data_IF_223527820896
#
_entry.id   IF_223527820896
#
_cell.length_a   1.000
_cell.length_b   1.000
_cell.length_c   1.000
_cell.angle_alpha   90.00
_cell.angle_beta   90.00
_cell.angle_gamma   90.00
#
_symmetry.space_group_name_H-M   'P 1'
#
loop_
_entity.id
_entity.type
_entity.pdbx_description
1 polymer ?
#
# COMPACT_ATOMS: atom_id res chain seq x y z
N UNK A 1 15.59 19.81 -10.11
CA UNK A 1 15.49 18.56 -10.05
C UNK A 1 14.28 17.78 -9.56
N UNK A 2 14.44 16.49 -9.79
CA UNK A 2 12.86 15.98 -9.14
C UNK A 2 13.15 15.80 -7.60
N UNK A 3 11.65 16.27 -7.08
CA UNK A 3 11.91 15.54 -5.74
C UNK A 3 11.80 14.64 -5.16
N UNK A 4 12.58 14.09 -4.21
CA UNK A 4 12.14 12.45 -4.00
C UNK A 4 11.54 11.80 -3.54
N UNK A 5 11.22 10.69 -4.23
CA UNK A 5 9.84 9.53 -3.98
C UNK A 5 9.93 8.87 -2.56
N UNK A 6 9.13 9.02 -1.60
CA UNK A 6 9.40 8.01 -0.32
C UNK A 6 10.31 6.46 -0.29
N UNK A 7 10.41 6.06 -1.54
CA UNK A 7 10.64 5.03 -1.58
C UNK A 7 12.65 5.20 -1.63
N UNK A 8 12.54 6.30 -2.04
CA UNK A 8 13.81 6.87 -2.12
C UNK A 8 14.93 7.55 -0.54
N UNK A 9 13.42 7.71 0.13
CA UNK A 9 14.06 8.31 1.45
C UNK A 9 14.08 7.14 2.25
N UNK A 10 13.13 6.12 2.74
CA UNK A 10 12.75 5.69 3.35
C UNK A 10 13.18 4.18 3.35
N UNK A 11 13.45 3.28 4.38
CA UNK A 11 14.05 1.93 4.04
C UNK A 11 12.69 1.05 4.79
N UNK A 12 11.63 2.15 5.20
CA UNK A 12 10.26 0.98 5.53
C UNK A 12 9.64 1.87 6.45
N UNK A 13 8.37 1.09 7.10
CA UNK A 13 7.12 1.71 8.08
C UNK A 13 7.63 0.45 8.93
N UNK A 14 6.58 1.15 9.84
CA UNK A 14 6.39 0.37 11.17
C UNK A 14 4.88 0.89 11.19
N UNK A 15 4.12 -0.23 11.63
CA UNK A 15 2.66 -0.40 11.85
C UNK A 15 1.82 -0.92 12.59
N UNK A 16 1.08 -0.40 13.60
CA UNK A 16 0.05 -1.17 14.51
C UNK A 16 -0.44 -2.59 13.57
N UNK A 17 -1.24 -3.55 14.39
CA UNK A 17 -1.58 -4.36 13.89
C UNK A 17 -2.67 -4.54 13.66
N UNK A 18 -3.49 -3.16 14.16
CA UNK A 18 -4.86 -2.92 13.57
C UNK A 18 -4.63 -1.17 13.35
N UNK A 19 -4.70 -0.32 12.28
CA UNK A 19 -4.92 0.80 12.43
C UNK A 19 -6.12 1.11 11.04
N UNK A 20 -6.23 2.65 10.88
CA UNK A 20 -7.33 2.92 9.86
C UNK A 20 -6.34 3.49 9.08
N UNK A 21 -6.75 3.91 7.82
CA UNK A 21 -6.51 5.28 6.94
C UNK A 21 -5.01 5.24 6.82
N UNK A 22 -4.08 4.64 7.74
CA UNK A 22 -2.50 4.77 7.87
C UNK A 22 -2.38 5.95 8.52
N UNK A 23 -3.43 6.02 9.63
CA UNK A 23 -3.03 7.35 11.15
C UNK A 23 -1.59 6.55 11.63
N UNK A 24 -1.54 5.09 11.99
CA UNK A 24 -0.57 4.53 12.82
C UNK A 24 0.70 3.98 12.01
N UNK A 25 1.07 4.71 10.93
CA UNK A 25 1.76 4.17 10.34
C UNK A 25 3.31 5.09 10.08
N UNK A 26 4.69 4.57 10.92
CA UNK A 26 5.42 5.97 10.98
C UNK A 26 6.76 5.19 9.63
N UNK A 27 7.68 5.92 8.84
CA UNK A 27 8.37 5.71 7.98
C UNK A 27 9.54 5.77 8.90
N UNK A 28 10.73 4.72 8.05
CA UNK A 28 12.04 4.73 8.98
C UNK A 28 13.41 4.69 7.70
N UNK A 29 14.53 5.96 8.11
CA UNK A 29 15.45 5.82 7.30
C UNK A 29 16.14 4.30 7.27
N UNK A 30 16.59 3.88 8.35
CA UNK A 30 17.88 2.95 9.04
C UNK A 30 17.41 2.55 10.35
N UNK A 31 18.51 2.19 10.83
CA UNK A 31 18.39 1.19 12.24
C UNK A 31 17.72 1.69 13.30
N UNK A 32 18.33 3.17 13.59
CA UNK A 32 18.40 4.24 14.32
C UNK A 32 16.58 4.74 14.24
N UNK A 33 16.76 4.89 12.83
CA UNK A 33 15.02 5.62 12.48
C UNK A 33 14.36 4.93 13.23
N UNK A 34 14.38 3.15 12.86
CA UNK A 34 13.41 2.18 13.31
C UNK A 34 12.98 2.01 15.24
N UNK A 35 14.37 2.32 15.89
CA UNK A 35 13.69 2.14 16.81
C UNK A 35 12.88 3.56 17.46
N UNK A 36 13.73 4.44 16.66
CA UNK A 36 12.92 5.87 17.24
C UNK A 36 11.15 5.93 16.70
N UNK A 37 10.79 5.03 15.72
CA UNK A 37 9.96 4.98 15.25
C UNK A 37 9.04 3.87 16.03
N UNK A 38 9.51 3.24 16.26
CA UNK A 38 8.71 2.17 17.88
C UNK A 38 8.43 2.53 18.68
N UNK A 39 9.82 3.71 19.46
CA UNK A 39 9.28 4.23 21.07
C UNK A 39 8.17 5.07 20.47
N UNK A 40 8.52 5.81 19.41
CA UNK A 40 7.06 6.96 19.01
C UNK A 40 5.53 6.40 19.30
N UNK A 41 5.45 4.87 18.40
CA UNK A 41 4.50 4.59 18.30
C UNK A 41 3.76 4.06 19.59
N UNK A 42 4.66 3.55 20.65
CA UNK A 42 4.23 2.91 22.04
C UNK A 42 3.97 4.10 22.74
N UNK A 43 4.64 5.11 22.71
CA UNK A 43 4.49 6.56 23.63
C UNK A 43 2.87 7.13 23.86
N UNK A 44 2.47 6.66 22.22
CA UNK A 44 1.17 7.53 22.27
C UNK A 44 0.31 7.43 23.29
N UNK A 45 -0.17 8.48 23.66
CA UNK A 45 -1.37 8.24 24.65
C UNK A 45 -2.96 7.08 24.41
N UNK A 46 -3.19 6.56 25.31
CA UNK A 46 -4.25 5.34 24.98
C UNK A 46 -4.08 4.74 24.20
N UNK A 47 -2.90 4.14 24.05
CA UNK A 47 -2.17 3.11 22.66
C UNK A 47 -2.45 1.68 23.83
N UNK A 48 -3.11 1.08 23.30
CA UNK A 48 -3.53 -0.24 23.96
C UNK A 48 -2.62 -1.52 22.92
N UNK A 49 -2.39 -1.31 21.80
CA UNK A 49 -1.59 -1.81 21.11
C UNK A 49 -0.40 -2.66 21.40
N UNK A 50 -0.20 -4.26 21.45
CA UNK A 50 0.80 -4.48 21.84
C UNK A 50 1.68 -5.59 20.95
N UNK A 51 1.03 -5.04 19.92
CA UNK A 51 2.00 -5.65 17.95
C UNK A 51 2.12 -4.48 16.81
N UNK A 52 3.54 -4.03 16.97
CA UNK A 52 3.87 -3.80 15.60
C UNK A 52 4.18 -4.74 14.52
N UNK A 53 4.04 -4.42 13.60
CA UNK A 53 4.65 -4.99 12.08
C UNK A 53 5.38 -3.82 11.17
N UNK A 54 6.65 -4.30 10.93
CA UNK A 54 7.42 -3.37 10.77
C UNK A 54 7.72 -4.12 9.10
N UNK A 55 7.61 -3.17 8.04
CA UNK A 55 7.70 -3.79 6.46
C UNK A 55 8.42 -2.62 5.92
N UNK A 56 8.92 -3.28 4.63
CA UNK A 56 10.31 -2.88 3.84
C UNK A 56 9.81 -1.88 2.79
N UNK A 57 9.56 -0.62 2.73
CA UNK A 57 9.77 0.01 1.65
C UNK A 57 9.76 -0.84 0.08
N UNK A 58 8.93 -0.60 -0.87
CA UNK A 58 8.88 -1.60 -2.43
C UNK A 58 8.94 0.05 -2.79
N UNK A 59 10.32 -0.27 -3.35
CA UNK A 59 10.93 0.91 -4.39
C UNK A 59 10.02 0.86 -5.79
N UNK A 60 9.62 2.18 -6.43
CA UNK A 60 9.69 2.13 -7.44
C UNK A 60 7.82 1.97 -7.64
N UNK A 61 7.07 2.21 -6.53
CA UNK A 61 5.65 1.86 -7.05
C UNK A 61 5.32 3.16 -7.27
N UNK A 62 4.40 2.80 -8.89
CA UNK A 62 3.67 3.87 -9.24
C UNK A 62 2.17 3.67 -9.24
N UNK A 63 1.75 2.59 -8.81
CA UNK A 63 0.08 2.25 -8.50
C UNK A 63 0.15 0.99 -7.76
N UNK A 64 -0.95 0.34 -7.41
CA UNK A 64 -1.68 -0.30 -6.65
C UNK A 64 -2.55 -0.90 -7.20
N UNK A 65 -2.89 -2.11 -7.53
CA UNK A 65 -4.07 -2.97 -8.26
C UNK A 65 -5.02 -3.73 -6.97
N UNK A 66 -5.73 -3.31 -6.57
CA UNK A 66 -6.82 -3.60 -5.76
C UNK A 66 -7.89 -4.78 -6.30
N UNK A 67 -8.12 -5.72 -5.73
CA UNK A 67 -8.81 -6.90 -6.24
C UNK A 67 -9.84 -7.03 -4.47
N UNK A 68 -11.36 -6.34 -5.19
CA UNK A 68 -12.14 -6.04 -4.25
C UNK A 68 -13.19 -7.43 -4.65
N UNK A 69 -13.35 -8.29 -3.33
CA UNK A 69 -13.96 -10.11 -3.88
C UNK A 69 -14.85 -9.86 -2.76
N UNK A 70 -15.99 -10.02 -2.87
CA UNK A 70 -17.38 -9.81 -2.51
C UNK A 70 -17.76 -11.27 -2.74
N UNK A 71 -17.99 -11.19 -1.83
CA UNK A 71 -19.49 -12.77 -1.74
C UNK A 71 -20.59 -12.79 -1.89
N UNK A 72 -21.28 -13.52 -3.03
CA UNK A 72 -22.47 -13.18 -3.45
C UNK A 72 -23.17 -14.54 -3.16
N UNK A 73 -24.02 -14.09 -2.04
CA UNK A 73 -24.92 -15.62 -0.93
C UNK A 73 -25.97 -15.99 -2.18
N UNK A 74 -26.68 -14.98 -2.98
CA UNK A 74 -27.57 -15.93 -4.08
C UNK A 74 -27.07 -16.78 -4.91
N UNK A 75 -25.54 -16.68 -5.52
CA UNK A 75 -24.79 -17.84 -6.28
C UNK A 75 -24.03 -18.73 -5.67
N UNK A 76 -23.73 -18.41 -4.69
CA UNK A 76 -22.61 -18.79 -3.78
C UNK A 76 -21.31 -19.10 -4.11
N UNK A 77 -20.93 -17.84 -4.84
CA UNK A 77 -19.69 -17.47 -5.31
C UNK A 77 -19.08 -16.14 -5.10
N UNK A 78 -17.49 -15.60 -5.03
CA UNK A 78 -16.56 -14.89 -4.42
C UNK A 78 -17.16 -13.98 -6.29
N UNK A 79 -17.03 -12.66 -6.06
CA UNK A 79 -17.35 -12.20 -7.31
C UNK A 79 -16.23 -10.75 -6.73
N UNK A 80 -15.13 -10.75 -8.12
CA UNK A 80 -13.51 -9.76 -8.17
C UNK A 80 -14.15 -8.63 -8.66
N UNK A 81 -14.42 -7.39 -7.68
CA UNK A 81 -13.64 -6.21 -9.13
C UNK A 81 -12.49 -5.70 -8.92
N UNK A 82 -11.74 -5.00 -9.14
CA UNK A 82 -10.34 -4.70 -9.47
C UNK A 82 -10.89 -2.80 -10.02
N UNK A 83 -9.60 -2.67 -9.03
CA UNK A 83 -9.03 -1.22 -9.02
C UNK A 83 -8.05 -0.92 -9.37
N UNK A 84 -7.86 0.13 -9.53
CA UNK A 84 -6.08 0.35 -9.81
C UNK A 84 -5.95 1.92 -9.15
N UNK A 85 -5.01 1.99 -8.00
CA UNK A 85 -4.79 3.48 -7.26
C UNK A 85 -3.71 3.64 -7.32
N UNK A 86 -3.53 5.65 -7.58
CA UNK A 86 -2.32 6.08 -7.35
C UNK A 86 -1.93 7.07 -6.76
N UNK A 87 -0.75 7.11 -6.03
CA UNK A 87 -0.41 8.17 -5.17
C UNK A 87 -0.08 9.70 -5.94
N UNK A 88 -0.73 10.51 -6.36
CA UNK A 88 -0.81 11.82 -7.19
C UNK A 88 -0.23 12.79 -6.79
N UNK A 89 -0.25 13.08 -5.24
CA UNK A 89 0.84 13.96 -4.60
C UNK A 89 2.10 13.72 -4.13
N UNK A 90 2.41 14.84 -4.50
CA UNK A 90 3.72 15.28 -4.21
C UNK A 90 4.02 15.44 -3.05
N UNK A 91 4.92 14.89 -2.59
CA UNK A 91 5.04 15.87 -0.53
C UNK A 91 5.95 16.54 -0.72
N UNK A 92 5.16 17.95 0.25
CA UNK A 92 6.33 18.87 0.53
C UNK A 92 7.02 19.06 1.80
N UNK A 93 6.79 17.76 2.47
CA UNK A 93 7.39 16.97 3.62
C UNK A 93 7.28 15.68 3.42
N UNK A 94 8.16 15.06 3.12
CA UNK A 94 8.26 13.79 3.28
C UNK A 94 8.29 12.89 4.44
N UNK A 95 8.22 13.61 5.66
CA UNK A 95 8.55 13.32 7.28
C UNK A 95 6.53 13.61 7.96
N UNK A 96 5.80 14.56 7.75
CA UNK A 96 4.88 15.14 8.10
C UNK A 96 3.46 14.68 7.00
N UNK A 97 4.33 14.97 6.13
CA UNK A 97 3.31 14.34 4.75
C UNK A 97 3.41 12.97 4.30
N UNK A 98 3.94 11.80 5.23
CA UNK A 98 3.29 10.36 5.70
C UNK A 98 1.94 9.96 5.87
N UNK A 99 1.48 10.68 6.82
CA UNK A 99 -0.27 10.30 7.06
C UNK A 99 -0.68 10.53 5.76
N UNK A 100 -1.56 9.53 5.74
CA UNK A 100 -2.45 9.65 4.69
C UNK A 100 -1.19 9.20 3.38
N UNK A 101 -0.73 8.71 3.41
CA UNK A 101 -0.14 7.58 2.08
C UNK A 101 -0.88 6.36 1.94
N UNK A 102 -2.19 6.43 2.01
CA UNK A 102 -3.36 5.24 1.16
C UNK A 102 -3.27 6.12 -0.23
N UNK A 103 -3.14 5.37 -1.10
CA UNK A 103 -3.66 5.52 -2.61
C UNK A 103 -4.84 5.63 -2.73
N UNK A 104 -5.64 6.64 -3.22
CA UNK A 104 -6.69 7.22 -2.90
C UNK A 104 -7.26 7.33 -4.35
N UNK A 105 -6.72 7.64 -5.13
CA UNK A 105 -7.16 8.31 -6.71
C UNK A 105 -7.00 6.79 -7.72
N UNK A 106 -8.32 6.83 -7.76
CA UNK A 106 -8.77 5.65 -8.66
C UNK A 106 -8.24 6.05 -10.16
N UNK A 107 -7.00 4.95 -10.82
CA UNK A 107 -6.82 5.00 -12.27
C UNK A 107 -7.47 4.22 -12.97
N UNK A 108 -7.79 4.50 -14.75
CA UNK A 108 -8.47 3.58 -15.39
C UNK A 108 -6.94 2.75 -15.73
N UNK A 109 -7.36 1.28 -16.13
CA UNK A 109 -6.38 0.35 -16.55
C UNK A 109 -4.94 1.23 -17.75
N UNK A 110 -6.22 1.69 -18.88
CA UNK A 110 -5.24 2.27 -19.72
C UNK A 110 -3.95 3.38 -19.32
N UNK A 111 -4.34 4.25 -18.53
CA UNK A 111 -4.39 5.51 -17.85
C UNK A 111 -2.89 4.70 -17.03
N UNK A 112 -2.91 3.58 -16.44
CA UNK A 112 -2.11 3.07 -15.53
C UNK A 112 -0.95 3.09 -17.16
N UNK A 113 -1.52 1.80 -17.98
CA UNK A 113 -0.57 1.15 -18.53
C UNK A 113 -0.11 2.60 -19.59
N UNK A 114 -0.48 3.89 -20.10
CA UNK A 114 0.58 5.11 -20.42
C UNK A 114 1.11 6.02 -19.27
N UNK A 115 1.07 5.81 -18.11
CA UNK A 115 1.36 6.98 -16.99
C UNK A 115 2.37 6.13 -16.06
N UNK A 116 2.18 4.84 -15.91
CA UNK A 116 2.95 3.99 -15.02
C UNK A 116 3.41 3.44 -15.54
N UNK A 117 3.36 2.35 -16.46
CA UNK A 117 4.11 1.31 -17.50
C UNK A 117 4.77 1.87 -18.78
N UNK A 118 4.74 3.01 -18.85
CA UNK A 118 5.18 4.03 -20.50
C UNK A 118 4.63 2.97 -21.31
N UNK A 119 3.47 2.64 -21.51
CA UNK A 119 2.29 2.08 -22.81
C UNK A 119 2.59 0.53 -22.83
N UNK A 120 3.46 -0.08 -21.75
CA UNK A 120 3.64 -1.47 -21.59
C UNK A 120 1.98 -2.11 -21.09
N UNK A 121 1.57 -2.66 -21.96
CA UNK A 121 0.16 -3.48 -21.86
C UNK A 121 0.13 -4.85 -21.58
N UNK A 122 1.68 -5.47 -21.50
CA UNK A 122 1.70 -6.78 -21.52
C UNK A 122 1.86 -6.68 -19.80
N UNK A 123 2.61 -5.70 -19.25
CA UNK A 123 3.06 -5.79 -17.99
C UNK A 123 1.99 -5.65 -17.00
N UNK A 124 1.11 -4.59 -17.73
CA UNK A 124 -0.37 -4.30 -16.83
C UNK A 124 -0.73 -6.01 -17.12
N UNK A 125 -1.05 -6.67 -17.68
CA UNK A 125 -2.21 -7.82 -17.87
C UNK A 125 -1.62 -8.73 -17.23
N UNK A 126 -0.11 -8.94 -17.10
CA UNK A 126 0.59 -10.16 -15.99
C UNK A 126 0.68 -9.53 -14.50
N UNK A 127 0.35 -8.15 -14.55
CA UNK A 127 0.70 -7.98 -13.32
C UNK A 127 -0.79 -8.62 -12.52
N UNK A 128 -2.07 -7.75 -13.65
CA UNK A 128 -3.42 -8.49 -13.37
C UNK A 128 -4.03 -9.80 -12.96
N UNK A 129 -3.04 -10.56 -13.35
CA UNK A 129 -3.08 -12.32 -13.79
C UNK A 129 -2.26 -12.25 -12.25
N UNK A 130 -1.65 -11.82 -11.99
CA UNK A 130 -0.79 -12.48 -10.97
C UNK A 130 -1.93 -11.83 -9.54
N UNK A 131 -2.24 -10.93 -9.30
CA UNK A 131 -3.43 -10.27 -7.99
C UNK A 131 -4.37 -11.07 -8.32
N UNK A 132 -5.25 -11.70 -9.29
CA UNK A 132 -5.97 -12.73 -8.96
C UNK A 132 -5.40 -13.73 -8.87
N UNK A 133 -4.67 -14.11 -8.96
CA UNK A 133 -3.98 -15.47 -8.50
C UNK A 133 -3.68 -15.79 -7.26
N UNK A 134 -3.35 -14.09 -6.61
CA UNK A 134 -3.33 -14.65 -5.30
C UNK A 134 -4.61 -14.04 -4.63
N UNK A 135 -5.64 -13.41 -4.91
CA UNK A 135 -6.99 -13.65 -4.42
C UNK A 135 -7.62 -14.73 -4.32
N UNK A 136 -7.25 -15.72 -5.33
CA UNK A 136 -7.89 -16.94 -5.43
C UNK A 136 -7.49 -18.02 -4.43
N UNK A 137 -5.97 -17.78 -4.08
CA UNK A 137 -4.95 -18.32 -3.32
C UNK A 137 -5.64 -18.21 -1.63
N UNK A 138 -5.95 -16.65 -1.91
CA UNK A 138 -6.07 -15.74 -0.05
C UNK A 138 -7.32 -16.44 -0.33
N UNK A 139 -8.30 -16.49 -0.65
CA UNK A 139 -9.75 -16.99 -0.59
C UNK A 139 -10.33 -18.29 -0.23
N UNK A 140 -8.90 -19.19 -0.87
CA UNK A 140 -9.04 -21.03 -0.52
C UNK A 140 -8.05 -21.18 0.81
N UNK A 141 -7.95 -20.34 1.26
CA UNK A 141 -7.16 -20.02 2.73
C UNK A 141 -7.84 -19.86 3.63
N UNK A 142 -8.28 -18.61 3.45
CA UNK A 142 -9.43 -17.49 4.42
C UNK A 142 -11.07 -18.11 4.44
N UNK A 143 -11.58 -18.71 2.99
CA UNK A 143 -12.90 -19.52 3.41
C UNK A 143 -13.09 -20.63 2.84
#
# INVERSE_FOLDING_TARGET
>A
GADPTPSEIFKGVVKFGFSWCGTDVLPFLGPEGLVKAVEAMFAKEGNEQTTIIVQEMLPNVFAECRNLCFYDKLTGKYHKERLWVAQMQKLKDPVEGFSGMASSNVLLPNVVAEKCLNGDVEALKSAELEVDALCDRWLQWAC
#
